data_IF_458402805842
#
_entry.id   IF_458402805842
#
_cell.length_a   1.000
_cell.length_b   1.000
_cell.length_c   1.000
_cell.angle_alpha   90.00
_cell.angle_beta   90.00
_cell.angle_gamma   90.00
#
_symmetry.space_group_name_H-M   'P 1'
#
loop_
_entity.id
_entity.type
_entity.pdbx_description
1 polymer ?
#
# COMPACT_ATOMS: atom_id res chain seq x y z
N UNK A 1 -54.64 -24.39 39.20
CA UNK A 1 -53.52 -25.43 39.05
C UNK A 1 -53.54 -25.62 37.60
N UNK A 2 -52.13 -25.47 36.89
CA UNK A 2 -52.04 -24.52 35.27
C UNK A 2 -52.47 -26.02 34.24
N UNK A 3 -52.93 -25.26 32.89
CA UNK A 3 -52.58 -25.41 31.99
C UNK A 3 -51.05 -26.03 31.18
N UNK A 4 -50.92 -26.70 29.94
CA UNK A 4 -51.45 -28.16 29.33
C UNK A 4 -50.33 -28.72 28.98
N UNK A 5 -50.62 -29.88 28.01
CA UNK A 5 -49.21 -30.51 26.94
C UNK A 5 -50.22 -30.15 25.49
N UNK A 6 -49.36 -29.57 24.89
CA UNK A 6 -49.69 -29.33 23.59
C UNK A 6 -49.58 -30.29 22.56
N UNK A 7 -50.24 -30.42 21.84
CA UNK A 7 -50.57 -31.32 20.00
C UNK A 7 -49.66 -30.25 19.46
N UNK A 8 -48.53 -30.84 18.76
CA UNK A 8 -48.05 -29.67 17.57
C UNK A 8 -48.81 -30.25 16.11
N UNK A 9 -49.41 -29.40 15.35
CA UNK A 9 -49.87 -29.51 13.80
C UNK A 9 -48.31 -28.15 13.41
N UNK A 10 -47.83 -28.62 12.71
CA UNK A 10 -46.55 -28.32 11.79
C UNK A 10 -47.44 -27.32 10.92
N UNK A 11 -46.96 -26.14 10.46
CA UNK A 11 -47.54 -25.30 9.45
C UNK A 11 -46.75 -25.33 8.39
N UNK A 12 -47.24 -25.03 6.89
CA UNK A 12 -47.26 -24.88 5.85
C UNK A 12 -46.00 -24.25 5.33
N UNK A 13 -45.29 -24.67 4.24
CA UNK A 13 -43.94 -24.05 3.53
C UNK A 13 -44.00 -22.41 2.96
N UNK A 14 -43.46 -21.59 3.95
CA UNK A 14 -43.12 -20.20 3.24
C UNK A 14 -42.39 -20.45 2.08
N UNK A 15 -42.70 -19.99 0.81
CA UNK A 15 -41.82 -19.83 -0.41
C UNK A 15 -41.65 -19.02 -0.69
N UNK A 16 -41.14 -17.78 0.40
CA UNK A 16 -40.25 -16.32 -0.16
C UNK A 16 -39.31 -16.44 0.93
N UNK A 17 -38.20 -16.74 1.18
CA UNK A 17 -37.09 -16.44 1.93
C UNK A 17 -36.18 -15.37 0.54
N UNK A 18 -35.36 -14.02 0.97
CA UNK A 18 -34.41 -13.22 0.21
C UNK A 18 -33.17 -13.77 -0.05
N UNK A 19 -32.88 -14.69 -1.14
CA UNK A 19 -31.59 -15.06 -1.83
C UNK A 19 -31.10 -14.28 -0.83
N UNK A 20 -30.04 -14.51 -0.01
CA UNK A 20 -28.75 -13.75 0.58
C UNK A 20 -27.75 -13.25 -0.82
N UNK A 21 -27.49 -12.06 -0.72
CA UNK A 21 -26.71 -11.53 -1.93
C UNK A 21 -25.23 -12.23 -2.22
N UNK A 22 -25.52 -12.99 -2.98
CA UNK A 22 -23.61 -14.06 -3.36
C UNK A 22 -22.89 -13.37 -2.94
N UNK A 23 -21.61 -12.85 -2.25
CA UNK A 23 -20.54 -12.15 -1.87
C UNK A 23 -19.97 -12.34 -3.40
N UNK A 24 -19.93 -11.34 -3.77
CA UNK A 24 -18.95 -11.03 -5.21
C UNK A 24 -17.38 -11.55 -4.26
N UNK A 25 -17.09 -12.89 -4.10
CA UNK A 25 -15.16 -12.56 -3.69
C UNK A 25 -14.81 -11.99 -4.95
N UNK A 26 -14.38 -10.99 -4.82
CA UNK A 26 -13.25 -9.99 -5.34
C UNK A 26 -12.00 -11.31 -4.59
N UNK A 27 -11.54 -11.95 -5.53
CA UNK A 27 -10.32 -12.25 -5.90
C UNK A 27 -9.48 -11.94 -5.04
N UNK A 28 -8.58 -11.97 -4.40
CA UNK A 28 -7.95 -10.93 -3.60
C UNK A 28 -6.49 -11.19 -4.27
N UNK A 29 -6.16 -11.64 -5.91
CA UNK A 29 -5.39 -12.26 -6.09
C UNK A 29 -4.28 -12.06 -6.71
N UNK A 30 -4.67 -10.88 -7.58
CA UNK A 30 -3.68 -9.87 -8.26
C UNK A 30 -3.97 -8.41 -8.29
N UNK A 31 -4.04 -7.62 -6.98
CA UNK A 31 -4.18 -6.05 -6.85
C UNK A 31 -2.28 -6.05 -7.59
N UNK A 32 -2.41 -5.01 -8.66
CA UNK A 32 -0.83 -4.62 -9.01
C UNK A 32 -1.00 -3.39 -7.30
N UNK A 33 0.69 -3.17 -7.78
CA UNK A 33 1.03 -2.35 -6.68
C UNK A 33 0.78 -1.11 -6.88
N UNK A 34 0.07 -0.89 -8.17
CA UNK A 34 -0.53 0.63 -8.36
C UNK A 34 -2.11 0.64 -7.58
N UNK A 35 -2.81 -0.61 -7.65
CA UNK A 35 -3.94 -0.52 -7.78
C UNK A 35 -3.96 0.10 -5.52
N UNK A 36 -2.91 -0.93 -5.00
CA UNK A 36 -2.49 -0.37 -3.69
C UNK A 36 -2.66 0.36 -3.15
N UNK A 37 -1.79 1.25 -3.98
CA UNK A 37 -1.18 2.90 -3.56
C UNK A 37 -2.54 3.30 -4.35
N UNK A 38 -3.25 3.28 -5.19
CA UNK A 38 -4.48 4.10 -4.70
C UNK A 38 -5.87 3.64 -4.10
N UNK A 39 -6.01 2.75 -3.60
CA UNK A 39 -6.29 2.09 -2.29
C UNK A 39 -5.63 3.46 -1.38
N UNK A 40 -4.59 2.88 -1.44
CA UNK A 40 -3.85 4.05 0.19
C UNK A 40 -4.28 5.16 -0.06
N UNK A 41 -3.97 6.21 -0.83
CA UNK A 41 -4.21 7.53 -1.50
C UNK A 41 -5.68 7.80 -1.00
N UNK A 42 -6.84 7.39 -1.83
CA UNK A 42 -8.07 7.30 -1.04
C UNK A 42 -8.87 6.95 0.10
N UNK A 43 -7.63 6.02 1.02
CA UNK A 43 -7.68 5.88 2.19
C UNK A 43 -7.33 7.45 2.78
N UNK A 44 -6.24 7.65 3.04
CA UNK A 44 -5.44 8.84 3.31
C UNK A 44 -6.26 10.83 3.17
N UNK A 45 -6.76 10.37 1.75
CA UNK A 45 -8.04 11.34 1.43
C UNK A 45 -9.60 11.49 2.37
N UNK A 46 -9.38 10.55 2.97
CA UNK A 46 -10.93 10.48 4.11
C UNK A 46 -10.54 10.57 4.53
N UNK A 47 -9.33 10.02 5.52
CA UNK A 47 -8.75 10.66 7.00
C UNK A 47 -8.39 11.90 7.28
N UNK A 48 -8.38 12.42 6.31
CA UNK A 48 -7.23 13.94 6.32
C UNK A 48 -8.29 15.06 6.78
N UNK A 49 -8.23 16.01 7.81
CA UNK A 49 -9.00 17.19 7.64
C UNK A 49 -8.65 18.68 6.89
N UNK A 50 -7.07 18.11 6.31
CA UNK A 50 -6.76 19.10 5.77
C UNK A 50 -6.96 19.53 4.32
N UNK A 51 -6.78 20.89 3.60
CA UNK A 51 -6.95 21.06 2.02
C UNK A 51 -6.15 20.41 1.60
N UNK A 52 -6.79 20.17 0.23
CA UNK A 52 -5.53 19.48 -0.36
C UNK A 52 -4.19 19.58 -0.82
N UNK A 53 -3.76 20.74 -1.12
CA UNK A 53 -2.77 21.60 -1.70
C UNK A 53 -1.51 20.91 -0.15
N UNK A 54 -2.14 21.36 0.90
CA UNK A 54 -1.42 20.87 2.16
C UNK A 54 -1.16 19.61 1.96
N UNK A 55 -2.09 19.06 1.89
CA UNK A 55 -2.08 17.25 2.04
C UNK A 55 -0.95 16.79 1.33
N UNK A 56 -0.83 17.35 -0.13
CA UNK A 56 0.52 17.16 -1.17
C UNK A 56 1.26 17.64 -0.57
N UNK A 57 1.77 18.49 -0.17
CA UNK A 57 2.89 19.04 -0.21
C UNK A 57 3.39 18.00 1.24
N UNK A 58 2.48 17.61 2.08
CA UNK A 58 3.49 17.32 3.29
C UNK A 58 3.08 15.32 2.49
N UNK A 59 2.52 14.86 1.74
CA UNK A 59 3.15 13.69 0.79
C UNK A 59 4.10 13.47 0.28
N UNK A 60 4.76 14.42 0.16
CA UNK A 60 6.10 15.11 -0.52
C UNK A 60 7.56 14.97 0.61
N UNK A 61 6.69 15.80 1.55
CA UNK A 61 7.77 15.88 2.35
C UNK A 61 7.72 14.55 3.42
N UNK A 62 6.98 13.90 3.59
CA UNK A 62 7.29 12.42 4.19
C UNK A 62 8.48 11.52 4.02
N UNK A 63 8.84 12.13 2.42
CA UNK A 63 10.09 11.24 1.69
C UNK A 63 11.61 11.90 2.47
N UNK A 64 11.35 12.36 3.20
CA UNK A 64 12.41 13.14 3.87
C UNK A 64 12.81 12.15 5.33
N UNK A 65 11.24 12.06 5.85
CA UNK A 65 11.54 11.31 7.32
C UNK A 65 11.80 9.81 6.62
N UNK A 66 11.40 9.19 5.62
CA UNK A 66 11.17 7.77 5.42
C UNK A 66 12.99 7.77 5.01
N UNK A 67 13.47 8.74 4.41
CA UNK A 67 15.42 8.86 3.93
C UNK A 67 15.96 8.49 5.21
N UNK A 68 15.24 9.50 6.21
CA UNK A 68 16.27 9.74 7.23
C UNK A 68 16.14 8.28 8.17
N UNK A 69 15.28 7.47 8.07
CA UNK A 69 15.23 6.03 8.85
C UNK A 69 15.65 5.42 7.90
N UNK A 70 15.49 5.35 6.16
CA UNK A 70 16.77 4.31 5.88
C UNK A 70 18.29 4.38 6.52
N UNK A 71 18.51 5.51 6.71
CA UNK A 71 19.97 6.37 7.08
C UNK A 71 20.57 5.62 8.55
N UNK A 72 19.55 5.59 9.77
CA UNK A 72 19.19 5.01 10.61
C UNK A 72 19.58 3.78 11.08
N UNK A 73 18.71 2.97 9.95
CA UNK A 73 19.16 1.55 10.07
C UNK A 73 20.06 1.18 9.48
N UNK A 74 20.64 1.75 8.50
CA UNK A 74 21.99 1.29 7.42
C UNK A 74 23.00 1.63 8.91
N UNK A 75 22.99 2.99 9.45
CA UNK A 75 23.86 3.42 10.59
C UNK A 75 23.71 2.26 12.02
N UNK A 76 22.69 1.44 11.97
CA UNK A 76 22.40 0.42 13.05
C UNK A 76 23.04 -0.98 12.28
N UNK A 77 22.75 -0.98 11.34
CA UNK A 77 23.14 -2.33 10.28
C UNK A 77 24.48 -2.42 10.37
N UNK A 78 25.71 -1.70 10.37
CA UNK A 78 26.86 -1.35 10.40
C UNK A 78 27.34 -1.36 11.60
N UNK A 79 26.71 -1.11 12.41
CA UNK A 79 27.15 -1.12 13.84
C UNK A 79 28.19 -0.40 14.29
N UNK A 80 28.06 0.97 13.57
CA UNK A 80 29.21 2.29 13.61
C UNK A 80 28.95 3.04 14.70
N UNK A 81 28.48 2.21 15.76
CA UNK A 81 28.13 3.58 17.06
C UNK A 81 28.78 2.13 17.88
N UNK A 82 30.23 2.52 18.75
CA UNK A 82 30.96 1.85 19.58
C UNK A 82 30.10 1.38 20.98
N UNK A 83 29.18 2.31 21.05
CA UNK A 83 28.01 2.29 22.53
C UNK A 83 27.08 1.21 22.55
N UNK A 84 26.68 0.76 21.55
CA UNK A 84 25.34 0.09 21.22
C UNK A 84 25.68 -1.48 20.50
N UNK A 85 26.81 -1.09 18.95
CA UNK A 85 26.84 -2.53 18.46
C UNK A 85 25.89 -2.46 17.64
N UNK A 86 25.29 -3.55 17.17
CA UNK A 86 24.64 -3.74 15.55
C UNK A 86 23.36 -3.17 16.53
N UNK A 87 22.28 -2.58 16.09
CA UNK A 87 21.44 -1.89 16.71
C UNK A 87 19.74 -2.77 15.74
N UNK A 88 19.87 -2.38 14.41
CA UNK A 88 19.53 -3.02 13.44
C UNK A 88 20.32 -4.06 12.76
N UNK A 89 19.44 -4.53 11.86
CA UNK A 89 19.59 -6.15 10.63
C UNK A 89 19.86 -5.16 9.49
N UNK A 90 20.36 -6.03 8.31
CA UNK A 90 20.07 -5.40 6.86
C UNK A 90 18.43 -5.69 6.32
N UNK A 91 17.62 -6.58 7.25
CA UNK A 91 16.33 -6.91 7.13
C UNK A 91 15.27 -5.63 7.20
N UNK A 92 16.16 -4.84 8.45
CA UNK A 92 15.49 -3.62 8.51
C UNK A 92 15.18 -2.37 7.78
N UNK A 93 16.73 -2.51 7.11
CA UNK A 93 16.85 -2.14 6.02
C UNK A 93 16.76 -1.96 4.51
N UNK A 94 16.34 -3.48 4.43
CA UNK A 94 15.30 -3.22 3.19
C UNK A 94 13.29 -2.90 3.53
N UNK A 95 13.21 -3.05 4.81
CA UNK A 95 11.91 -2.52 5.08
C UNK A 95 11.88 -1.09 4.88
N UNK A 96 12.66 -0.35 5.88
CA UNK A 96 12.71 1.20 5.35
C UNK A 96 13.27 1.59 3.83
N UNK A 97 13.70 1.28 2.91
CA UNK A 97 13.68 1.24 1.19
C UNK A 97 12.13 0.75 1.12
N UNK A 98 12.05 -0.25 1.50
CA UNK A 98 10.25 -0.15 0.88
C UNK A 98 9.44 0.69 1.07
N UNK A 99 9.41 1.53 2.38
CA UNK A 99 9.09 2.39 2.97
C UNK A 99 9.24 3.68 2.06
N UNK A 100 10.58 4.08 1.85
CA UNK A 100 10.66 5.17 0.89
C UNK A 100 9.72 4.90 -0.53
N UNK A 101 10.04 3.55 -1.25
CA UNK A 101 9.30 3.26 -2.34
C UNK A 101 7.88 3.64 -2.04
N UNK A 102 7.45 2.94 -1.71
CA UNK A 102 5.52 3.67 -1.11
C UNK A 102 5.28 4.71 -1.31
N UNK A 103 6.18 5.65 0.33
CA UNK A 103 6.09 7.25 -0.13
C UNK A 103 6.39 7.73 -1.12
N UNK A 104 7.10 7.32 -1.95
CA UNK A 104 7.55 8.15 -3.18
C UNK A 104 6.06 7.58 -4.44
N UNK A 105 5.56 6.35 -4.28
CA UNK A 105 4.23 5.94 -5.40
C UNK A 105 3.43 6.56 -4.76
N UNK A 106 3.07 6.63 -3.26
CA UNK A 106 1.67 7.81 -3.16
C UNK A 106 2.00 8.83 -3.55
N UNK A 107 2.72 10.09 -3.18
CA UNK A 107 3.53 11.33 -3.57
C UNK A 107 2.93 11.56 -5.16
N UNK A 108 3.70 10.50 -6.18
CA UNK A 108 3.37 10.64 -7.69
C UNK A 108 1.52 10.35 -7.65
N UNK A 109 1.05 9.35 -7.20
CA UNK A 109 -0.22 9.12 -7.18
C UNK A 109 -0.89 10.66 -6.54
N UNK A 110 -0.49 11.27 -5.78
CA UNK A 110 -1.57 12.21 -5.21
C UNK A 110 -1.00 13.23 -6.26
N UNK A 111 -0.10 13.27 -7.24
CA UNK A 111 0.37 14.50 -8.00
C UNK A 111 -0.16 14.40 -9.12
N UNK A 112 -1.03 13.25 -9.66
CA UNK A 112 -1.37 12.71 -11.13
C UNK A 112 -1.83 11.08 -11.15
N UNK A 113 -3.13 11.09 -11.78
CA UNK A 113 -3.66 9.79 -11.81
C UNK A 113 -3.50 8.94 -13.17
N UNK A 114 -2.24 9.49 -13.76
CA UNK A 114 -1.33 8.76 -14.13
C UNK A 114 0.11 8.09 -13.68
N UNK A 115 0.54 8.58 -12.77
CA UNK A 115 1.41 7.93 -11.43
C UNK A 115 2.13 6.84 -12.66
N UNK A 116 1.13 5.55 -12.97
CA UNK A 116 1.68 4.36 -13.87
C UNK A 116 2.89 4.90 -14.41
N UNK A 117 1.63 5.20 -15.20
CA UNK A 117 2.85 5.48 -16.51
C UNK A 117 3.58 6.47 -16.77
N UNK A 118 3.86 7.46 -15.71
CA UNK A 118 4.96 8.29 -15.72
C UNK A 118 6.14 7.44 -15.05
N UNK A 119 5.80 7.07 -14.47
CA UNK A 119 6.86 6.26 -13.55
C UNK A 119 8.05 5.38 -14.70
N UNK A 120 6.44 3.99 -15.47
CA UNK A 120 6.98 3.23 -15.99
C UNK A 120 8.07 3.99 -17.43
N UNK A 121 7.27 5.11 -17.98
CA UNK A 121 8.24 6.14 -18.80
C UNK A 121 9.28 6.19 -18.52
N UNK A 122 9.24 6.44 -17.06
CA UNK A 122 10.67 7.51 -16.45
C UNK A 122 12.02 6.40 -16.21
N UNK A 123 11.51 5.21 -16.09
CA UNK A 123 12.13 3.94 -16.13
C UNK A 123 12.49 3.21 -17.06
N UNK A 124 11.58 2.98 -17.82
CA UNK A 124 12.35 3.06 -19.65
C UNK A 124 13.28 3.99 -20.19
N UNK A 125 13.15 4.99 -19.80
CA UNK A 125 14.44 6.17 -20.64
C UNK A 125 15.75 5.93 -19.63
N UNK A 126 15.46 5.73 -18.37
CA UNK A 126 16.66 5.12 -17.24
C UNK A 126 17.47 4.31 -17.88
N UNK A 127 16.58 3.23 -18.26
CA UNK A 127 17.17 1.70 -18.65
C UNK A 127 17.90 1.85 -20.36
N UNK A 128 16.99 2.78 -21.30
CA UNK A 128 17.49 3.05 -22.25
C UNK A 128 18.75 3.72 -22.65
N UNK A 129 18.72 4.62 -21.39
CA UNK A 129 20.38 5.41 -21.54
C UNK A 129 20.92 4.65 -21.15
N UNK A 130 21.15 3.65 -19.78
CA UNK A 130 22.25 3.20 -19.32
C UNK A 130 22.56 1.95 -19.20
N UNK A 131 21.72 1.48 -20.29
CA UNK A 131 21.55 -0.09 -20.51
C UNK A 131 22.04 -0.48 -22.48
N UNK A 132 21.42 0.39 -23.04
CA UNK A 132 21.62 0.60 -24.64
C UNK A 132 23.19 1.35 -24.82
N UNK A 133 23.43 2.54 -24.11
CA UNK A 133 24.81 2.65 -24.56
C UNK A 133 26.12 1.91 -25.07
N UNK A 134 25.97 0.66 -24.15
CA UNK A 134 27.08 -0.42 -24.10
C UNK A 134 27.16 -0.85 -25.41
N UNK A 135 26.20 -1.00 -26.12
CA UNK A 135 25.91 -1.70 -28.04
C UNK A 135 26.65 -0.78 -28.66
N UNK A 136 27.42 -0.76 -28.93
CA UNK A 136 28.46 -0.05 -30.51
C UNK A 136 29.34 -0.98 -30.37
N UNK A 137 29.42 -1.71 -31.51
CA UNK A 137 30.52 -2.61 -32.36
C UNK A 137 31.11 -1.67 -33.05
N UNK A 138 32.99 -2.10 -32.81
CA UNK A 138 33.74 -1.47 -33.58
C UNK A 138 33.47 -2.13 -34.89
#
# INVERSE_FOLDING_TARGET
MSDPAATSSGPVADANSPSSPTRYGVSSGDATPWDTIAALVGWLDRESALPAEQERLLRILKLSEEAGEVAQAVIGAVGQNPRKGHSHSWEDVHAELCDVIVTAMVALRTLTPEARQVFDGHLRRIAGRSLGAVAKPS
#
